data_IF_456045075846
#
_entry.id   IF_456045075846
#
_cell.length_a   1.000
_cell.length_b   1.000
_cell.length_c   1.000
_cell.angle_alpha   90.00
_cell.angle_beta   90.00
_cell.angle_gamma   90.00
#
_symmetry.space_group_name_H-M   'P 1'
#
loop_
_entity.id
_entity.type
_entity.pdbx_description
1 polymer ?
#
# COMPACT_ATOMS: atom_id res chain seq x y z
N UNK A 1 -15.72 -51.71 30.17
CA UNK A 1 -15.96 -50.04 29.51
C UNK A 1 -17.12 -49.01 30.56
N UNK A 2 -15.90 -48.64 31.51
CA UNK A 2 -16.85 -47.71 32.35
C UNK A 2 -17.82 -46.56 32.23
N UNK A 3 -18.90 -46.61 32.53
CA UNK A 3 -20.34 -45.36 32.31
C UNK A 3 -19.57 -44.40 32.60
N UNK A 4 -18.19 -43.78 33.13
CA UNK A 4 -17.88 -42.52 33.88
C UNK A 4 -16.83 -42.15 33.26
N UNK A 5 -16.14 -42.93 32.02
CA UNK A 5 -15.57 -42.95 31.00
C UNK A 5 -16.47 -42.23 29.43
N UNK A 6 -17.39 -42.47 29.27
CA UNK A 6 -18.20 -42.10 28.77
C UNK A 6 -19.16 -41.23 28.55
N UNK A 7 -19.17 -40.92 29.89
CA UNK A 7 -19.85 -39.21 30.01
C UNK A 7 -19.14 -38.15 30.05
N UNK A 8 -17.86 -38.14 30.69
CA UNK A 8 -16.50 -37.29 29.98
C UNK A 8 -16.66 -37.02 28.81
N UNK A 9 -16.39 -37.82 27.85
CA UNK A 9 -15.85 -38.13 26.59
C UNK A 9 -17.32 -37.02 25.84
N UNK A 10 -18.19 -37.35 26.30
CA UNK A 10 -19.49 -36.81 25.26
C UNK A 10 -19.65 -35.59 26.23
N UNK A 11 -19.34 -34.58 27.31
CA UNK A 11 -19.55 -33.73 27.49
C UNK A 11 -18.28 -32.79 27.35
N UNK A 12 -17.39 -33.29 27.01
CA UNK A 12 -16.16 -32.81 26.50
C UNK A 12 -16.18 -32.27 24.91
N UNK A 13 -16.88 -33.35 24.12
CA UNK A 13 -17.53 -33.12 22.76
C UNK A 13 -18.89 -32.00 22.71
N UNK A 14 -19.73 -32.07 23.49
CA UNK A 14 -21.09 -30.95 23.45
C UNK A 14 -20.40 -29.80 23.53
N UNK A 15 -19.33 -29.58 24.64
CA UNK A 15 -18.73 -28.32 24.61
C UNK A 15 -17.73 -27.50 23.65
N UNK A 16 -17.05 -28.43 22.95
CA UNK A 16 -16.44 -28.19 21.70
C UNK A 16 -17.16 -27.82 20.44
N UNK A 17 -18.35 -28.54 20.52
CA UNK A 17 -19.60 -28.25 19.69
C UNK A 17 -20.44 -26.76 19.44
N UNK A 18 -20.52 -26.69 20.76
CA UNK A 18 -21.38 -25.24 21.11
C UNK A 18 -20.18 -24.12 20.87
N UNK A 19 -18.95 -24.58 21.49
CA UNK A 19 -17.82 -23.37 21.06
C UNK A 19 -17.55 -23.02 19.81
N UNK A 20 -17.57 -23.91 19.11
CA UNK A 20 -17.83 -23.70 17.43
C UNK A 20 -18.93 -22.69 16.65
N UNK A 21 -19.51 -22.83 17.02
CA UNK A 21 -21.26 -22.28 17.04
C UNK A 21 -21.27 -21.00 17.52
N UNK A 22 -20.93 -20.82 18.33
CA UNK A 22 -21.12 -19.31 18.83
C UNK A 22 -19.38 -18.62 17.91
N UNK A 23 -18.38 -19.27 17.74
CA UNK A 23 -17.34 -18.04 17.00
C UNK A 23 -18.02 -18.46 15.58
N UNK A 24 -18.80 -19.11 15.29
CA UNK A 24 -19.66 -18.67 13.55
C UNK A 24 -20.94 -17.99 13.42
N UNK A 25 -21.13 -17.37 15.04
CA UNK A 25 -22.78 -16.45 14.88
C UNK A 25 -21.56 -15.06 15.41
N UNK A 26 -20.36 -14.99 15.55
CA UNK A 26 -19.64 -13.57 16.48
C UNK A 26 -19.74 -12.91 15.05
N UNK A 27 -20.71 -11.43 15.22
CA UNK A 27 -20.48 -10.15 14.29
C UNK A 27 -18.99 -9.66 14.34
N UNK A 28 -18.64 -8.93 13.20
CA UNK A 28 -17.36 -8.75 12.61
C UNK A 28 -16.62 -7.39 13.73
N UNK A 29 -17.53 -6.51 14.19
CA UNK A 29 -17.49 -5.59 15.56
C UNK A 29 -17.08 -6.17 16.76
N UNK A 30 -17.65 -7.30 16.88
CA UNK A 30 -17.83 -8.09 18.35
C UNK A 30 -16.46 -8.95 17.97
N UNK A 31 -16.01 -9.28 17.04
CA UNK A 31 -14.40 -10.21 16.92
C UNK A 31 -13.51 -9.08 16.95
N UNK A 32 -13.58 -8.07 16.71
CA UNK A 32 -12.56 -6.90 16.85
C UNK A 32 -12.45 -6.58 18.24
N UNK A 33 -13.18 -6.62 19.26
CA UNK A 33 -13.57 -5.86 20.30
C UNK A 33 -13.10 -7.17 21.22
N UNK A 34 -13.40 -8.43 21.19
CA UNK A 34 -12.74 -9.38 21.93
C UNK A 34 -11.04 -9.85 21.34
N UNK A 35 -10.51 -9.32 19.96
CA UNK A 35 -9.30 -9.80 19.83
C UNK A 35 -8.64 -8.53 20.60
N UNK A 36 -8.73 -7.42 20.80
CA UNK A 36 -8.29 -6.47 21.28
C UNK A 36 -8.30 -6.29 22.86
N UNK A 37 -9.19 -6.94 23.71
CA UNK A 37 -9.46 -7.59 25.42
C UNK A 37 -8.10 -8.72 25.10
N UNK A 38 -8.27 -9.73 24.32
CA UNK A 38 -7.32 -10.67 24.25
C UNK A 38 -6.01 -10.65 24.49
N UNK A 39 -5.63 -9.40 23.35
CA UNK A 39 -4.39 -8.85 23.16
C UNK A 39 -3.83 -8.10 24.75
N UNK A 40 -4.97 -7.31 25.00
CA UNK A 40 -4.93 -6.56 26.50
C UNK A 40 -4.76 -7.75 27.39
N UNK A 41 -4.65 -8.55 27.52
CA UNK A 41 -4.72 -9.95 28.59
C UNK A 41 -3.36 -10.64 28.43
N UNK A 42 -3.08 -10.82 27.89
CA UNK A 42 -1.50 -11.42 27.29
C UNK A 42 -0.80 -11.02 25.88
N UNK A 43 0.49 -10.93 25.92
CA UNK A 43 1.53 -10.24 25.78
C UNK A 43 1.76 -11.34 24.54
N UNK A 44 1.52 -12.72 24.25
CA UNK A 44 1.88 -13.95 23.73
C UNK A 44 0.68 -13.74 22.73
N UNK A 45 -0.76 -13.78 23.19
CA UNK A 45 -1.68 -13.51 21.84
C UNK A 45 -1.83 -12.24 21.59
N UNK A 46 -1.12 -11.06 21.75
CA UNK A 46 -1.28 -9.49 21.24
C UNK A 46 -0.33 -9.87 20.10
N UNK A 47 1.14 -10.47 20.16
CA UNK A 47 2.29 -11.01 19.47
C UNK A 47 1.38 -11.93 18.68
N UNK A 48 0.59 -13.01 18.32
CA UNK A 48 0.40 -13.78 17.67
C UNK A 48 -0.87 -13.18 16.67
N UNK A 49 -1.52 -12.64 17.73
CA UNK A 49 -2.84 -11.87 16.58
C UNK A 49 -2.07 -10.84 15.85
N UNK A 50 -0.67 -10.05 15.91
CA UNK A 50 0.02 -9.53 15.28
C UNK A 50 0.37 -10.26 13.97
N UNK A 51 0.96 -11.45 14.28
CA UNK A 51 1.49 -12.08 13.38
C UNK A 51 0.38 -12.88 12.49
N UNK A 52 -0.73 -13.34 12.98
CA UNK A 52 -2.22 -13.46 12.54
C UNK A 52 -2.81 -12.43 11.07
N UNK A 53 -2.45 -11.45 11.58
CA UNK A 53 -3.45 -10.21 10.85
C UNK A 53 -1.67 -9.87 9.52
N UNK A 54 -0.43 -10.01 9.88
CA UNK A 54 0.39 -9.84 9.22
C UNK A 54 0.33 -11.26 7.90
N UNK A 55 0.04 -12.56 8.72
CA UNK A 55 -0.42 -13.48 7.51
C UNK A 55 -1.53 -13.59 6.88
N UNK A 56 -2.37 -12.29 7.14
CA UNK A 56 -4.07 -12.34 6.50
C UNK A 56 -3.93 -11.05 5.73
N UNK A 57 -2.62 -10.01 5.80
CA UNK A 57 -2.45 -8.99 5.52
C UNK A 57 -1.92 -9.11 3.72
N UNK A 58 -2.72 -9.12 2.36
CA UNK A 58 -2.55 -8.96 1.15
C UNK A 58 -0.85 -8.93 0.77
N UNK A 59 -0.46 -10.01 -0.06
CA UNK A 59 0.44 -10.30 -0.63
C UNK A 59 0.44 -9.43 -1.59
N UNK A 60 0.92 -8.32 -1.83
CA UNK A 60 1.39 -7.25 -2.80
C UNK A 60 2.06 -7.64 -4.19
N UNK A 61 1.25 -7.46 -4.52
CA UNK A 61 2.11 -7.68 -6.24
C UNK A 61 2.60 -6.44 -7.08
N UNK A 62 3.75 -6.13 -6.63
CA UNK A 62 4.09 -4.65 -7.26
C UNK A 62 3.47 -4.43 -8.93
N UNK A 63 3.04 -5.70 -9.74
CA UNK A 63 2.27 -5.45 -10.71
C UNK A 63 1.08 -5.33 -10.98
N UNK A 64 0.19 -5.67 -9.90
CA UNK A 64 -1.05 -4.91 -9.87
C UNK A 64 -1.06 -3.26 -9.17
N UNK A 65 -0.27 -3.24 -8.06
CA UNK A 65 0.00 -1.95 -7.88
C UNK A 65 0.34 -1.16 -9.12
N UNK A 66 1.39 -1.04 -10.10
CA UNK A 66 1.89 -0.39 -10.55
C UNK A 66 0.65 -0.10 -12.40
N UNK A 67 0.10 -1.09 -12.30
CA UNK A 67 -1.03 -1.07 -12.99
C UNK A 67 -2.01 -0.35 -12.89
N UNK A 68 -2.51 -0.36 -11.41
CA UNK A 68 -3.10 0.79 -10.72
C UNK A 68 -3.14 2.35 -10.52
N UNK A 69 -1.55 2.41 -10.48
CA UNK A 69 -0.79 3.43 -10.61
C UNK A 69 -0.85 4.49 -11.90
N UNK A 70 -0.16 3.30 -12.83
CA UNK A 70 -0.50 3.80 -14.57
C UNK A 70 -1.98 4.36 -14.57
N UNK A 71 -3.38 4.02 -14.46
CA UNK A 71 -3.97 3.82 -14.95
C UNK A 71 -5.27 4.61 -14.38
N UNK A 72 -4.85 5.46 -13.40
CA UNK A 72 -5.26 6.10 -12.57
C UNK A 72 -4.18 7.96 -12.91
N UNK A 73 -3.19 7.69 -13.28
CA UNK A 73 -2.36 8.40 -13.74
C UNK A 73 -2.89 9.40 -15.27
N UNK A 74 -2.87 7.91 -16.03
CA UNK A 74 -3.45 7.71 -17.35
C UNK A 74 -5.17 8.68 -17.37
N UNK A 75 -5.78 8.07 -16.37
CA UNK A 75 -6.93 8.60 -16.40
C UNK A 75 -7.53 10.10 -16.13
N UNK A 76 -6.53 10.83 -15.74
CA UNK A 76 -5.87 12.67 -15.75
C UNK A 76 -6.82 13.00 -16.91
N UNK A 77 -7.88 13.46 -17.22
CA UNK A 77 -8.58 14.78 -18.38
C UNK A 77 -7.52 15.74 -17.67
N UNK A 78 -6.95 16.52 -19.21
CA UNK A 78 -6.56 17.62 -19.25
C UNK A 78 -7.93 18.55 -19.34
N UNK A 79 -9.31 18.77 -19.51
CA UNK A 79 -10.53 19.22 -19.50
C UNK A 79 -10.35 20.09 -18.05
N UNK A 80 -9.92 19.21 -16.78
CA UNK A 80 -9.49 19.63 -15.56
C UNK A 80 -8.75 20.55 -14.93
N UNK A 81 -7.94 20.20 -15.99
CA UNK A 81 -6.85 21.38 -16.01
C UNK A 81 -7.45 22.77 -16.58
N UNK A 82 -8.00 22.52 -18.06
CA UNK A 82 -8.54 24.19 -18.38
C UNK A 82 -9.93 24.61 -17.97
N UNK A 83 -10.74 23.42 -17.04
CA UNK A 83 -11.64 24.25 -16.26
C UNK A 83 -11.18 25.14 -14.73
N UNK A 84 -10.14 24.66 -14.31
CA UNK A 84 -10.31 24.56 -12.84
C UNK A 84 -8.52 25.96 -12.71
N UNK A 85 -8.02 26.05 -13.76
CA UNK A 85 -6.95 27.04 -14.05
C UNK A 85 -7.22 28.04 -14.32
N UNK A 86 -6.70 29.21 -14.22
CA UNK A 86 -6.65 30.60 -14.96
C UNK A 86 -6.90 31.32 -13.64
N UNK A 87 -7.82 32.62 -14.23
CA UNK A 87 -8.86 33.55 -13.57
C UNK A 87 -9.32 32.94 -12.30
N UNK A 88 -9.51 32.91 -11.49
CA UNK A 88 -11.02 32.74 -10.34
C UNK A 88 -10.80 34.27 -9.32
N UNK A 89 -12.22 33.99 -8.96
CA UNK A 89 -12.12 35.12 -7.67
C UNK A 89 -11.43 35.25 -6.95
N UNK A 90 -10.25 34.24 -6.64
CA UNK A 90 -9.53 34.65 -5.20
C UNK A 90 -8.23 34.30 -6.22
N UNK A 91 -7.86 34.60 -7.27
CA UNK A 91 -6.58 34.77 -7.94
C UNK A 91 -6.21 34.39 -9.23
N UNK A 92 -5.16 33.88 -9.50
CA UNK A 92 -4.74 33.21 -11.04
C UNK A 92 -4.17 31.50 -9.86
N UNK A 93 -4.91 30.76 -11.06
CA UNK A 93 -4.01 29.12 -10.74
C UNK A 93 -3.65 28.94 -11.77
N UNK A 94 -2.13 28.45 -11.55
CA UNK A 94 -1.39 28.09 -12.89
C UNK A 94 -1.51 26.79 -13.08
N UNK A 95 -2.10 26.35 -14.51
CA UNK A 95 -2.43 25.00 -15.07
C UNK A 95 -1.54 24.25 -15.09
N UNK A 96 -0.05 24.63 -14.71
CA UNK A 96 1.09 23.18 -14.45
C UNK A 96 1.22 22.97 -12.80
N UNK A 97 0.99 24.08 -12.26
CA UNK A 97 1.28 23.81 -11.03
C UNK A 97 -0.14 23.13 -10.47
N UNK A 98 -1.62 23.30 -11.24
CA UNK A 98 -2.58 22.72 -10.91
C UNK A 98 -2.85 20.83 -11.64
N UNK A 99 -1.79 21.13 -12.45
CA UNK A 99 -1.50 19.87 -13.12
C UNK A 99 -0.72 18.81 -12.56
N UNK A 100 0.00 19.58 -11.68
CA UNK A 100 1.07 19.22 -10.60
C UNK A 100 0.61 18.88 -9.63
N UNK A 101 -0.44 19.36 -9.04
CA UNK A 101 -1.39 18.68 -7.77
C UNK A 101 -2.26 17.83 -8.29
N UNK A 102 -2.86 17.89 -9.21
CA UNK A 102 -3.50 16.55 -9.63
C UNK A 102 -2.52 15.25 -9.97
N UNK A 103 -1.72 15.65 -10.11
CA UNK A 103 -0.64 13.95 -10.23
C UNK A 103 -0.19 13.93 -8.61
N UNK A 104 -0.45 14.48 -8.16
CA UNK A 104 -0.04 14.28 -6.51
C UNK A 104 -1.18 13.47 -5.98
N UNK A 105 -2.27 14.30 -5.77
CA UNK A 105 -3.98 13.67 -5.45
C UNK A 105 -3.92 12.38 -6.15
N UNK A 106 -3.82 11.82 -7.06
CA UNK A 106 -3.50 10.60 -7.59
C UNK A 106 -2.67 9.61 -6.83
N UNK A 107 -1.31 9.94 -6.80
CA UNK A 107 -0.53 9.44 -6.14
C UNK A 107 -0.77 9.29 -4.26
N UNK A 108 -1.76 10.37 -3.55
CA UNK A 108 -1.53 10.23 -2.44
C UNK A 108 -2.55 8.73 -1.71
N UNK A 109 -3.10 7.96 -2.42
CA UNK A 109 -3.96 7.13 -1.64
C UNK A 109 -2.77 5.86 -1.75
N UNK A 110 -1.87 6.29 -2.68
CA UNK A 110 -0.36 5.05 -2.85
C UNK A 110 0.53 4.95 -1.77
N UNK A 111 0.83 6.48 -1.38
CA UNK A 111 1.90 7.36 -0.22
C UNK A 111 1.07 6.69 0.63
N UNK A 112 -0.28 7.16 1.26
CA UNK A 112 -0.77 6.12 2.70
C UNK A 112 -0.91 5.26 2.77
N UNK A 113 -0.96 4.22 1.84
CA UNK A 113 -0.70 2.80 1.91
C UNK A 113 0.40 2.35 2.13
N UNK A 114 1.61 2.81 1.42
CA UNK A 114 2.66 2.51 1.85
C UNK A 114 3.51 3.33 3.49
N UNK A 115 2.79 4.16 3.91
CA UNK A 115 3.53 5.25 5.14
C UNK A 115 2.52 3.93 6.00
N UNK A 116 1.12 3.04 5.86
CA UNK A 116 0.81 2.70 6.67
C UNK A 116 1.55 0.85 6.50
N UNK A 117 1.77 0.04 5.54
CA UNK A 117 2.80 -0.86 5.97
C UNK A 117 4.15 -0.40 7.01
N UNK A 118 5.33 1.17 6.52
CA UNK A 118 5.96 0.86 7.59
C UNK A 118 6.22 1.25 8.55
N UNK A 119 4.82 2.24 9.00
CA UNK A 119 3.63 1.94 10.49
C UNK A 119 3.90 0.81 11.19
N UNK A 120 3.35 -0.51 10.21
CA UNK A 120 3.35 -1.68 10.75
C UNK A 120 4.49 -2.63 10.76
N UNK A 121 5.53 -1.67 10.36
CA UNK A 121 7.03 -2.49 10.21
C UNK A 121 6.73 -3.92 9.28
N UNK A 122 6.08 -3.78 8.44
CA UNK A 122 5.46 -4.12 6.86
C UNK A 122 7.10 -4.06 6.17
N UNK A 123 8.00 -4.80 5.84
CA UNK A 123 9.12 -4.17 5.21
C UNK A 123 8.93 -4.90 3.88
N UNK A 124 8.85 -6.16 3.52
CA UNK A 124 8.75 -6.63 2.37
C UNK A 124 7.68 -5.93 1.72
N UNK A 125 6.55 -5.77 2.28
CA UNK A 125 5.21 -5.21 1.55
C UNK A 125 5.48 -3.74 1.76
N UNK A 126 5.89 -3.06 1.89
CA UNK A 126 6.18 -1.69 2.13
C UNK A 126 6.86 -1.41 0.96
N UNK A 127 8.08 -2.72 0.71
CA UNK A 127 9.27 -2.82 -0.49
C UNK A 127 8.67 -3.02 -1.74
N UNK A 128 7.79 -3.66 -1.73
CA UNK A 128 6.90 -4.44 -2.93
C UNK A 128 5.70 -3.59 -3.52
N UNK A 129 5.17 -2.50 -2.19
CA UNK A 129 3.97 -1.65 -2.93
C UNK A 129 4.95 -0.38 -3.43
N UNK A 130 5.96 0.14 -2.88
CA UNK A 130 7.13 0.91 -3.12
C UNK A 130 7.40 0.94 -4.74
N UNK A 131 8.08 -0.39 -5.22
CA UNK A 131 8.48 -1.05 -6.83
C UNK A 131 6.95 -1.08 -7.28
N UNK A 132 5.60 -1.41 -7.05
CA UNK A 132 5.18 -1.14 -7.47
C UNK A 132 4.69 0.58 -8.31
N UNK A 133 4.51 1.54 -7.08
CA UNK A 133 4.26 2.54 -7.64
C UNK A 133 5.02 3.36 -7.92
N UNK A 134 6.61 3.17 -8.23
CA UNK A 134 7.90 3.39 -8.99
C UNK A 134 7.41 3.10 -10.15
N UNK A 135 7.02 1.92 -10.88
CA UNK A 135 6.85 0.91 -11.94
C UNK A 135 5.69 1.41 -12.86
N UNK A 136 4.68 2.18 -11.85
CA UNK A 136 3.31 2.67 -12.41
C UNK A 136 4.33 3.73 -12.84
N UNK A 137 4.40 5.18 -12.06
CA UNK A 137 4.92 6.50 -12.56
C UNK A 137 6.11 6.35 -13.64
N UNK A 138 6.55 5.20 -13.85
CA UNK A 138 7.68 4.97 -15.04
C UNK A 138 6.70 4.44 -16.26
N UNK A 139 6.00 3.82 -16.31
CA UNK A 139 4.98 3.16 -17.03
C UNK A 139 4.35 4.42 -17.81
N UNK A 140 3.64 5.53 -16.59
CA UNK A 140 2.80 6.51 -17.31
C UNK A 140 3.89 7.49 -18.16
N UNK A 141 5.16 7.58 -17.75
CA UNK A 141 6.12 8.43 -18.73
C UNK A 141 6.36 8.16 -20.06
N UNK A 142 6.39 6.79 -20.20
CA UNK A 142 6.87 6.32 -21.16
C UNK A 142 5.45 5.76 -21.96
N UNK A 143 4.34 5.41 -21.38
CA UNK A 143 3.46 4.30 -22.38
C UNK A 143 2.18 5.37 -22.66
N UNK A 144 2.08 6.45 -21.42
CA UNK A 144 0.63 7.59 -21.18
C UNK A 144 0.96 8.49 -22.80
N UNK A 145 -0.62 8.13 -23.48
CA UNK A 145 -1.07 8.78 -24.47
C UNK A 145 -2.05 9.91 -24.78
N UNK A 146 -2.16 10.23 -22.92
CA UNK A 146 -3.37 11.28 -22.86
C UNK A 146 -2.55 12.74 -22.70
N UNK A 147 -3.43 13.25 -23.57
CA UNK A 147 -3.30 15.13 -23.27
C UNK A 147 -2.36 15.79 -21.99
N UNK A 148 -3.22 15.50 -20.67
CA UNK A 148 -2.85 15.51 -19.68
C UNK A 148 -1.28 15.42 -19.49
N UNK A 149 -0.60 14.26 -20.39
CA UNK A 149 0.78 13.91 -20.08
C UNK A 149 1.90 15.48 -20.09
N UNK A 150 1.23 16.33 -21.87
CA UNK A 150 2.13 16.78 -21.45
C UNK A 150 1.73 18.34 -20.63
N UNK A 151 1.20 18.36 -19.70
CA UNK A 151 1.03 19.39 -18.38
C UNK A 151 1.94 18.58 -17.42
N UNK A 152 1.79 17.23 -17.53
CA UNK A 152 2.56 16.99 -15.90
C UNK A 152 4.15 17.29 -16.23
N UNK A 153 4.25 17.78 -16.93
CA UNK A 153 6.25 18.23 -17.00
C UNK A 153 7.28 17.45 -16.83
N UNK A 154 7.88 17.29 -15.99
CA UNK A 154 9.33 16.95 -14.88
C UNK A 154 8.26 15.89 -13.89
N UNK A 155 6.98 16.28 -13.82
CA UNK A 155 6.16 15.67 -12.18
C UNK A 155 6.84 14.05 -12.05
N UNK A 156 6.23 13.51 -13.63
CA UNK A 156 6.54 11.73 -13.36
C UNK A 156 7.80 11.55 -12.60
N UNK A 157 9.07 12.22 -13.59
CA UNK A 157 10.31 11.72 -12.03
C UNK A 157 10.29 12.51 -10.89
N UNK A 158 9.85 13.64 -11.09
CA UNK A 158 9.71 14.14 -9.19
C UNK A 158 9.37 13.46 -8.35
N UNK A 159 8.22 12.76 -8.47
CA UNK A 159 7.31 12.26 -7.45
C UNK A 159 7.70 10.55 -7.45
N UNK A 160 8.49 9.76 -8.89
CA UNK A 160 9.42 9.06 -8.84
C UNK A 160 10.53 9.10 -7.52
N UNK A 161 10.95 9.92 -7.24
CA UNK A 161 12.29 10.40 -6.54
C UNK A 161 11.54 10.52 -4.92
N UNK A 162 10.38 11.04 -4.97
CA UNK A 162 10.04 11.67 -3.73
C UNK A 162 9.28 10.23 -2.85
N UNK A 163 8.63 9.46 -4.11
CA UNK A 163 7.99 8.39 -3.28
C UNK A 163 9.43 7.19 -2.76
N UNK A 164 10.53 7.36 -3.39
CA UNK A 164 11.83 6.28 -3.21
C UNK A 164 11.88 6.82 -1.79
N UNK A 165 12.45 8.22 -1.77
CA UNK A 165 12.76 8.58 -1.27
C UNK A 165 11.76 8.79 0.72
N UNK A 166 10.68 8.78 0.00
CA UNK A 166 9.63 8.67 1.28
C UNK A 166 9.94 6.97 1.92
N UNK A 167 9.89 6.22 1.12
CA UNK A 167 10.40 4.18 1.31
C UNK A 167 11.07 4.40 2.12
N UNK A 168 12.28 5.20 1.13
CA UNK A 168 14.03 5.36 2.02
C UNK A 168 13.85 5.11 3.66
N UNK A 169 12.79 6.19 4.16
CA UNK A 169 12.38 6.82 5.73
C UNK A 169 12.30 5.65 6.61
N UNK A 170 11.58 5.18 6.16
CA UNK A 170 10.50 3.82 6.69
C UNK A 170 11.62 2.43 6.42
N UNK A 171 12.94 2.31 5.89
CA UNK A 171 13.66 1.05 5.43
C UNK A 171 14.61 1.04 6.41
N UNK A 172 14.91 -0.05 6.86
CA UNK A 172 16.29 0.24 8.14
C UNK A 172 17.26 -1.00 7.23
N UNK A 173 16.41 -1.99 6.58
CA UNK A 173 17.48 -3.19 5.76
C UNK A 173 18.43 -2.75 4.40
N UNK A 174 19.83 -3.00 4.09
CA UNK A 174 20.40 -2.79 3.47
C UNK A 174 20.19 -3.99 2.11
N UNK A 175 19.48 -4.56 2.66
CA UNK A 175 19.13 -6.15 1.76
C UNK A 175 18.18 -5.68 0.50
N UNK A 176 17.20 -4.28 1.58
CA UNK A 176 15.61 -3.94 0.59
C UNK A 176 16.43 -2.85 -0.17
N UNK A 177 17.42 -2.27 0.26
CA UNK A 177 17.83 -1.77 -0.66
C UNK A 177 18.60 -1.89 -1.94
N UNK A 178 19.17 -2.83 -1.81
CA UNK A 178 19.65 -3.72 -3.05
C UNK A 178 19.10 -4.35 -4.04
N UNK A 179 18.15 -4.93 -3.41
CA UNK A 179 17.15 -5.21 -4.22
C UNK A 179 15.88 -4.22 -4.57
N UNK A 180 15.80 -3.39 -4.80
CA UNK A 180 15.35 -1.70 -4.81
C UNK A 180 15.94 -1.22 -6.17
N UNK A 181 17.19 -1.19 -5.52
CA UNK A 181 18.30 -0.79 -7.01
C UNK A 181 18.10 -1.78 -8.09
N UNK A 182 18.19 -2.98 -7.87
CA UNK A 182 18.04 -3.99 -8.97
C UNK A 182 16.76 -4.22 -9.36
N UNK A 183 15.86 -3.99 -8.62
CA UNK A 183 14.38 -3.60 -9.47
C UNK A 183 14.18 -2.22 -10.57
N UNK A 184 14.71 -0.89 -9.62
CA UNK A 184 14.58 0.09 -10.54
C UNK A 184 15.64 0.10 -12.13
N UNK A 185 16.94 -0.90 -11.51
CA UNK A 185 17.92 -0.79 -12.81
C UNK A 185 17.20 -1.76 -13.89
N UNK A 186 16.30 -2.98 -13.55
CA UNK A 186 15.56 -3.81 -14.44
C UNK A 186 14.14 -2.74 -15.17
N UNK A 187 13.70 -2.67 -14.23
CA UNK A 187 12.66 -1.89 -14.97
C UNK A 187 11.86 -0.35 -15.08
N UNK A 188 12.83 0.23 -14.73
CA UNK A 188 12.97 1.81 -14.89
C UNK A 188 14.26 2.48 -15.39
N UNK A 189 14.76 1.59 -16.42
CA UNK A 189 16.01 1.62 -17.41
C UNK A 189 16.68 3.37 -17.78
N UNK A 190 15.77 3.78 -18.36
CA UNK A 190 15.99 5.16 -18.23
C UNK A 190 16.68 5.88 -17.40
N UNK A 191 15.17 6.18 -15.95
CA UNK A 191 15.66 6.93 -14.85
C UNK A 191 16.88 6.37 -14.12
N UNK A 192 17.51 4.83 -14.02
CA UNK A 192 18.36 4.11 -13.26
C UNK A 192 19.68 4.49 -13.16
N UNK A 193 19.72 5.27 -14.98
CA UNK A 193 21.22 5.94 -14.88
C UNK A 193 21.37 7.61 -14.60
N UNK A 194 20.65 7.91 -14.01
CA UNK A 194 20.73 9.16 -13.41
C UNK A 194 21.05 9.26 -11.68
N UNK A 195 19.90 8.42 -11.32
CA UNK A 195 19.93 8.30 -10.04
C UNK A 195 21.15 7.49 -9.12
N UNK A 196 21.91 6.40 -10.08
CA UNK A 196 23.30 5.99 -9.30
C UNK A 196 24.09 7.19 -10.01
N UNK A 197 24.30 8.25 -10.19
CA UNK A 197 25.30 8.91 -10.82
C UNK A 197 25.43 9.84 -9.85
N UNK A 198 23.79 9.91 -8.84
CA UNK A 198 24.48 11.19 -7.57
C UNK A 198 24.51 11.23 -6.64
N UNK A 199 24.24 9.70 -6.09
CA UNK A 199 24.96 8.83 -4.84
C UNK A 199 26.25 8.53 -4.70
#
# INVERSE_FOLDING_TARGET
MNKKALKNKISSTSKISEKNKIMDEIRAKYAYEILNRLADEDVKISKRIEELAFEYQREVNPDDVADGVFHDLDNLEVEDVWDKSGGTRHGYVDPYELASEMFEDVLEPYLEELRKFQKLSMDEESKLHCMGILKGIYKFEIDATTEFKDWSGDDPHVYFIQVLEEWEKGNKDLNNLDEMHLFIKKNCTKWSQNYLKSK
#
